data_IF_518926854459
#
_entry.id   IF_518926854459
#
_cell.length_a   1.000
_cell.length_b   1.000
_cell.length_c   1.000
_cell.angle_alpha   90.00
_cell.angle_beta   90.00
_cell.angle_gamma   90.00
#
_symmetry.space_group_name_H-M   'P 1'
#
loop_
_entity.id
_entity.type
_entity.pdbx_description
1 polymer ?
#
# COMPACT_ATOMS: atom_id res chain seq x y z
N UNK A 1 -3.22 -32.42 3.84
CA UNK A 1 -3.07 -32.32 5.66
C UNK A 1 -4.03 -31.27 5.76
N UNK A 2 -4.71 -31.46 6.98
CA UNK A 2 -5.48 -30.62 7.41
C UNK A 2 -4.79 -29.29 8.25
N UNK A 3 -5.08 -28.14 7.57
CA UNK A 3 -4.46 -27.65 8.29
C UNK A 3 -5.39 -27.01 8.98
N UNK A 4 -5.80 -27.33 10.13
CA UNK A 4 -6.43 -26.66 11.38
C UNK A 4 -5.78 -25.56 12.29
N UNK A 5 -6.40 -24.65 12.80
CA UNK A 5 -6.08 -23.55 13.41
C UNK A 5 -6.70 -23.86 14.57
N UNK A 6 -5.95 -23.57 16.02
CA UNK A 6 -7.05 -23.29 17.16
C UNK A 6 -6.64 -21.90 17.97
N UNK A 7 -7.85 -21.25 17.70
CA UNK A 7 -7.82 -19.81 18.10
C UNK A 7 -8.11 -20.14 20.01
N UNK A 8 -7.39 -19.03 20.27
CA UNK A 8 -7.63 -18.67 22.12
C UNK A 8 -8.65 -18.24 22.20
N UNK A 9 -9.80 -18.21 23.67
CA UNK A 9 -10.97 -17.73 23.88
C UNK A 9 -11.04 -16.20 23.78
N UNK A 10 -9.73 -15.53 24.18
CA UNK A 10 -9.64 -14.43 23.44
C UNK A 10 -9.38 -14.28 22.55
N UNK A 11 -9.07 -14.72 21.24
CA UNK A 11 -8.99 -14.18 19.73
C UNK A 11 -10.45 -14.67 19.31
N UNK A 12 -11.27 -15.88 19.78
CA UNK A 12 -12.42 -15.65 19.65
C UNK A 12 -13.47 -14.86 20.27
N UNK A 13 -13.69 -14.46 21.17
CA UNK A 13 -13.95 -13.01 21.38
C UNK A 13 -14.08 -12.12 20.91
N UNK A 14 -12.37 -11.81 20.40
CA UNK A 14 -12.40 -10.75 19.49
C UNK A 14 -13.03 -10.61 18.07
N UNK A 15 -13.11 -12.21 17.31
CA UNK A 15 -13.51 -11.81 16.42
C UNK A 15 -15.08 -11.80 16.99
N UNK A 16 -16.18 -12.55 17.38
CA UNK A 16 -17.67 -12.32 18.06
C UNK A 16 -17.28 -10.12 17.88
N UNK A 17 -16.39 -9.94 18.80
CA UNK A 17 -16.69 -8.46 18.65
C UNK A 17 -16.61 -7.63 17.82
N UNK A 18 -15.45 -8.10 16.63
CA UNK A 18 -15.62 -7.40 15.32
C UNK A 18 -16.58 -7.75 14.12
N UNK A 19 -17.19 -9.04 14.72
CA UNK A 19 -18.39 -9.46 13.53
C UNK A 19 -19.36 -8.67 13.89
N UNK A 20 -20.06 -8.13 14.83
CA UNK A 20 -21.20 -7.55 15.89
C UNK A 20 -20.81 -6.24 15.63
N UNK A 21 -19.52 -5.82 15.48
CA UNK A 21 -19.23 -4.20 15.11
C UNK A 21 -20.18 -3.50 14.07
N UNK A 22 -20.62 -4.54 12.95
CA UNK A 22 -21.83 -3.64 11.98
C UNK A 22 -21.60 -2.99 10.74
N UNK A 23 -20.13 -2.74 11.05
CA UNK A 23 -19.33 -1.93 9.82
C UNK A 23 -18.35 -3.11 8.88
N UNK A 24 -18.36 -4.00 8.57
CA UNK A 24 -17.72 -5.20 7.86
C UNK A 24 -17.62 -5.07 6.91
N UNK A 25 -16.65 -4.62 5.96
CA UNK A 25 -16.73 -5.28 4.48
C UNK A 25 -16.50 -6.92 4.10
N UNK A 26 -16.88 -6.98 3.31
CA UNK A 26 -17.21 -8.30 2.72
C UNK A 26 -15.86 -9.40 2.67
N UNK A 27 -14.66 -8.70 2.56
CA UNK A 27 -13.68 -9.00 2.82
C UNK A 27 -13.20 -9.70 4.36
N UNK A 28 -13.44 -8.49 5.36
CA UNK A 28 -13.23 -8.45 6.36
C UNK A 28 -14.00 -9.56 7.26
N UNK A 29 -15.17 -9.52 6.85
CA UNK A 29 -16.56 -10.69 7.00
C UNK A 29 -16.16 -12.49 6.56
N UNK A 30 -15.48 -12.13 5.26
CA UNK A 30 -14.63 -13.56 4.82
C UNK A 30 -13.73 -14.09 5.72
N UNK A 31 -12.46 -12.81 6.09
CA UNK A 31 -11.52 -13.27 7.15
C UNK A 31 -11.92 -13.79 8.30
N UNK A 32 -13.09 -13.29 8.85
CA UNK A 32 -13.56 -13.72 9.88
C UNK A 32 -13.88 -15.17 9.95
N UNK A 33 -14.82 -15.34 9.31
CA UNK A 33 -15.67 -16.71 9.01
C UNK A 33 -14.40 -17.33 8.63
N UNK A 34 -13.29 -17.57 7.87
CA UNK A 34 -12.44 -18.47 7.72
C UNK A 34 -11.49 -19.04 9.08
N UNK A 35 -11.48 -17.70 9.56
CA UNK A 35 -10.28 -18.33 10.97
C UNK A 35 -11.46 -19.25 11.50
N UNK A 36 -12.72 -18.71 11.87
CA UNK A 36 -14.15 -19.28 12.43
C UNK A 36 -14.46 -20.96 12.52
N UNK A 37 -14.09 -21.28 10.89
CA UNK A 37 -14.18 -22.17 10.52
C UNK A 37 -13.03 -23.35 10.22
N UNK A 38 -11.77 -22.52 10.42
CA UNK A 38 -10.59 -23.67 10.52
C UNK A 38 -10.58 -23.33 11.86
N UNK A 39 -11.02 -23.16 12.99
CA UNK A 39 -11.27 -23.29 14.43
C UNK A 39 -11.98 -24.14 14.92
N UNK A 40 -13.09 -24.43 13.76
CA UNK A 40 -13.71 -25.47 13.79
C UNK A 40 -13.43 -27.18 13.26
N UNK A 41 -12.01 -27.08 12.55
CA UNK A 41 -11.72 -28.03 12.02
C UNK A 41 -12.58 -28.17 10.63
N UNK A 42 -12.94 -27.31 9.20
CA UNK A 42 -13.59 -27.49 8.78
C UNK A 42 -12.15 -27.52 7.72
N UNK A 43 -12.58 -28.66 6.56
CA UNK A 43 -11.06 -28.80 5.66
C UNK A 43 -11.66 -27.72 4.81
N UNK A 44 -10.09 -27.23 3.87
CA UNK A 44 -10.04 -26.38 2.88
C UNK A 44 -11.22 -25.92 1.81
N UNK A 45 -11.56 -27.13 1.42
CA UNK A 45 -12.46 -27.22 0.08
C UNK A 45 -13.94 -26.93 0.85
N UNK A 46 -14.69 -27.22 1.99
CA UNK A 46 -15.90 -26.94 2.50
C UNK A 46 -16.11 -25.40 2.73
N UNK A 47 -14.39 -24.91 3.28
CA UNK A 47 -14.47 -23.10 3.08
C UNK A 47 -14.62 -22.50 1.90
N UNK A 48 -14.17 -22.98 1.08
CA UNK A 48 -13.97 -22.85 -0.35
C UNK A 48 -15.36 -22.52 -0.81
N UNK A 49 -16.24 -23.87 -1.13
CA UNK A 49 -17.30 -23.79 -1.42
C UNK A 49 -18.28 -22.68 -0.15
N UNK A 50 -18.44 -22.88 0.49
CA UNK A 50 -19.27 -21.84 1.50
C UNK A 50 -18.92 -20.26 1.94
N UNK A 51 -17.77 -20.08 1.33
CA UNK A 51 -17.20 -18.38 1.50
C UNK A 51 -17.14 -17.91 0.12
N UNK A 52 -16.91 -18.78 -1.00
CA UNK A 52 -16.47 -18.38 -2.08
C UNK A 52 -15.28 -18.21 -2.38
N UNK A 53 -13.96 -18.39 -1.40
CA UNK A 53 -12.84 -18.21 -1.47
C UNK A 53 -11.92 -18.75 -2.28
N UNK A 54 -10.59 -18.57 -2.21
CA UNK A 54 -9.70 -19.87 -3.31
C UNK A 54 -8.99 -19.72 -2.38
N UNK A 55 -8.25 -21.32 -2.09
CA UNK A 55 -7.53 -21.74 -1.24
C UNK A 55 -6.20 -21.09 -0.60
N UNK A 56 -5.79 -20.10 -1.44
CA UNK A 56 -4.27 -19.16 -1.63
C UNK A 56 -4.90 -18.34 -0.40
N UNK A 57 -6.43 -17.58 -0.60
CA UNK A 57 -6.91 -16.80 0.35
C UNK A 57 -6.77 -17.16 1.83
N UNK A 58 -7.46 -18.40 2.06
CA UNK A 58 -7.24 -19.06 3.06
C UNK A 58 -6.02 -19.47 3.57
N UNK A 59 -5.40 -20.03 2.99
CA UNK A 59 -3.67 -20.01 3.50
C UNK A 59 -3.16 -19.14 3.81
N UNK A 60 -3.02 -17.52 2.96
CA UNK A 60 -2.42 -16.15 3.62
C UNK A 60 -3.23 -16.16 4.76
N UNK A 61 -4.85 -15.82 5.08
CA UNK A 61 -5.11 -15.54 6.25
C UNK A 61 -4.63 -16.42 7.44
N UNK A 62 -4.68 -17.82 7.07
CA UNK A 62 -3.84 -18.52 8.33
C UNK A 62 -2.56 -18.33 8.73
N UNK A 63 -1.82 -18.20 7.56
CA UNK A 63 -0.17 -17.95 7.48
C UNK A 63 -0.16 -16.60 8.60
N UNK A 64 -0.91 -15.68 8.35
CA UNK A 64 -1.13 -14.09 8.84
C UNK A 64 -1.37 -14.78 10.39
N UNK A 65 -2.46 -15.35 10.67
CA UNK A 65 -2.78 -15.70 12.38
C UNK A 65 -1.80 -16.21 12.74
N UNK A 66 -0.94 -16.89 12.64
CA UNK A 66 0.04 -17.87 12.77
C UNK A 66 1.13 -16.72 13.02
N UNK A 67 1.51 -15.65 12.62
CA UNK A 67 2.51 -15.18 12.39
C UNK A 67 2.83 -13.89 13.27
N UNK A 68 1.62 -13.21 13.01
CA UNK A 68 1.20 -12.03 13.94
C UNK A 68 -0.20 -12.01 14.58
N UNK A 69 -0.36 -12.72 14.59
CA UNK A 69 -1.87 -12.82 15.38
C UNK A 69 -3.43 -12.51 14.57
N UNK A 70 -4.27 -12.34 15.52
CA UNK A 70 -5.50 -12.89 15.11
C UNK A 70 -5.95 -10.58 14.93
N UNK A 71 -5.39 -9.88 14.77
CA UNK A 71 -5.81 -8.62 14.64
C UNK A 71 -5.13 -8.14 13.62
N UNK A 72 -3.61 -8.73 13.24
CA UNK A 72 -3.18 -8.84 12.12
C UNK A 72 -3.80 -9.15 10.65
N UNK A 73 -4.36 -10.67 11.19
CA UNK A 73 -5.24 -11.24 10.23
C UNK A 73 -6.37 -10.61 9.60
N UNK A 74 -6.83 -9.76 10.28
CA UNK A 74 -7.93 -9.11 9.82
C UNK A 74 -7.78 -8.00 9.03
N UNK A 75 -6.69 -7.68 9.32
CA UNK A 75 -6.13 -5.91 8.38
C UNK A 75 -5.76 -6.20 7.03
N UNK A 76 -5.93 -5.41 6.16
CA UNK A 76 -5.38 -5.38 4.57
C UNK A 76 -3.66 -4.85 5.14
N UNK A 77 -3.24 -5.69 4.58
CA UNK A 77 -2.06 -4.65 4.40
C UNK A 77 -1.92 -3.39 3.20
N UNK A 78 -1.06 -2.82 3.32
CA UNK A 78 -0.77 -1.91 2.37
C UNK A 78 -0.87 -2.38 0.88
N UNK A 79 -0.99 -1.72 0.11
CA UNK A 79 -0.56 -1.80 -0.89
C UNK A 79 0.77 -0.93 -1.40
N UNK A 80 1.91 -1.60 -2.19
CA UNK A 80 2.81 -0.98 -2.52
C UNK A 80 2.25 0.18 -3.53
N UNK A 81 1.41 0.13 -4.09
CA UNK A 81 1.37 1.27 -5.22
C UNK A 81 2.55 1.19 -6.37
N UNK A 82 1.91 2.14 -7.00
CA UNK A 82 2.67 2.51 -8.18
C UNK A 82 4.77 2.56 -7.89
N UNK A 83 5.49 1.81 -8.32
CA UNK A 83 6.97 2.25 -8.40
C UNK A 83 6.97 3.80 -7.97
N UNK A 84 8.08 4.04 -7.83
CA UNK A 84 8.46 6.01 -7.49
C UNK A 84 8.88 5.60 -8.65
N UNK A 85 8.85 6.43 -9.74
CA UNK A 85 9.39 7.19 -11.05
C UNK A 85 10.55 7.47 -10.40
N UNK A 86 11.03 8.76 -9.60
CA UNK A 86 12.19 9.64 -9.17
C UNK A 86 12.26 9.36 -7.92
N UNK A 87 13.61 8.60 -7.33
CA UNK A 87 13.99 8.79 -6.33
C UNK A 87 14.38 10.16 -5.49
N UNK A 88 14.64 9.68 -4.07
CA UNK A 88 15.37 10.94 -3.15
C UNK A 88 16.30 11.80 -4.06
N UNK A 89 17.68 11.06 -4.26
CA UNK A 89 18.80 11.48 -5.16
C UNK A 89 17.76 12.55 -6.64
N UNK A 90 16.86 11.85 -6.40
CA UNK A 90 16.22 13.16 -8.39
C UNK A 90 15.54 13.97 -7.86
N UNK A 91 14.24 13.72 -6.70
CA UNK A 91 14.39 14.67 -6.27
C UNK A 91 15.11 15.82 -5.29
N UNK A 92 16.27 15.29 -5.09
CA UNK A 92 17.23 16.74 -4.44
C UNK A 92 17.79 16.94 -5.42
N UNK A 93 17.95 16.48 -6.48
CA UNK A 93 18.50 17.38 -7.70
C UNK A 93 17.63 18.21 -8.18
N UNK A 94 16.58 18.34 -8.26
CA UNK A 94 15.10 19.11 -8.78
C UNK A 94 15.29 20.01 -7.75
N UNK A 95 15.19 19.98 -6.72
CA UNK A 95 15.20 20.69 -5.82
C UNK A 95 16.62 21.89 -5.54
N UNK A 96 17.68 20.77 -5.57
CA UNK A 96 18.90 21.69 -5.50
C UNK A 96 18.67 22.95 -6.98
N UNK A 97 18.52 22.43 -7.72
CA UNK A 97 18.33 23.33 -9.25
C UNK A 97 17.30 24.36 -9.12
N UNK A 98 16.05 24.35 -8.40
CA UNK A 98 15.18 25.05 -8.39
C UNK A 98 15.18 26.01 -7.34
N UNK A 99 16.29 25.79 -6.53
CA UNK A 99 16.68 26.98 -5.60
C UNK A 99 17.83 27.29 -5.89
N UNK A 100 18.52 26.96 -7.08
CA UNK A 100 19.69 27.74 -7.81
C UNK A 100 19.33 28.53 -8.38
N UNK A 101 20.64 29.58 -8.82
CA UNK A 101 20.54 30.39 -10.18
C UNK A 101 19.51 29.93 -11.22
N UNK A 102 19.27 30.69 -11.91
CA UNK A 102 18.21 30.69 -13.16
C UNK A 102 19.78 30.93 -14.21
N UNK A 103 18.96 30.19 -15.81
CA UNK A 103 19.77 29.86 -16.48
C UNK A 103 20.00 31.71 -17.02
N UNK A 104 21.23 32.15 -18.11
CA UNK A 104 21.13 33.43 -18.70
C UNK A 104 19.87 33.63 -19.51
N UNK A 105 19.74 34.97 -19.21
CA UNK A 105 18.26 35.59 -19.74
C UNK A 105 16.91 35.39 -18.77
N UNK A 106 16.89 34.63 -17.70
CA UNK A 106 16.01 34.58 -17.13
C UNK A 106 15.82 35.29 -15.64
N UNK A 107 14.58 35.57 -14.85
CA UNK A 107 14.98 36.34 -13.81
C UNK A 107 14.06 35.56 -13.00
N UNK A 108 13.42 34.37 -13.49
CA UNK A 108 13.13 33.05 -12.24
C UNK A 108 13.06 31.94 -12.75
N UNK A 109 12.73 30.78 -12.00
CA UNK A 109 12.52 29.40 -12.52
C UNK A 109 11.17 29.31 -13.06
N UNK A 110 10.43 28.50 -13.66
CA UNK A 110 9.68 28.35 -14.36
C UNK A 110 9.10 27.06 -14.37
N UNK A 111 8.31 26.28 -14.17
CA UNK A 111 7.98 24.80 -14.30
C UNK A 111 8.57 24.23 -15.82
N UNK A 112 8.23 25.57 -16.58
CA UNK A 112 8.31 24.80 -18.18
C UNK A 112 9.99 24.98 -18.08
N UNK A 113 10.54 25.80 -17.53
CA UNK A 113 12.25 25.79 -17.80
C UNK A 113 12.57 24.71 -16.96
N UNK A 114 12.40 24.61 -15.82
CA UNK A 114 12.86 23.65 -15.30
C UNK A 114 12.76 22.30 -15.54
N UNK A 115 11.73 21.64 -16.71
CA UNK A 115 11.20 20.67 -16.90
C UNK A 115 12.18 20.95 -18.55
N UNK A 116 12.33 21.42 -18.82
CA UNK A 116 13.44 21.58 -20.31
C UNK A 116 14.41 21.55 -19.67
N UNK A 117 15.07 22.36 -18.65
CA UNK A 117 16.35 21.95 -18.43
C UNK A 117 17.21 20.38 -17.94
N UNK A 118 15.62 20.05 -16.90
CA UNK A 118 15.89 18.63 -16.68
C UNK A 118 15.77 17.89 -17.38
N UNK A 119 15.12 17.71 -18.20
CA UNK A 119 15.04 16.99 -19.88
C UNK A 119 16.86 16.65 -20.41
N UNK A 120 17.73 17.53 -20.02
CA UNK A 120 19.14 17.34 -20.63
C UNK A 120 19.92 16.23 -19.64
N UNK A 121 19.84 16.44 -18.44
CA UNK A 121 20.00 15.77 -17.11
C UNK A 121 19.65 13.97 -17.48
N UNK A 122 20.46 12.95 -16.41
CA UNK A 122 20.35 11.79 -16.72
C UNK A 122 18.94 11.22 -15.72
N UNK A 123 18.03 10.41 -16.28
CA UNK A 123 17.35 10.07 -15.07
C UNK A 123 15.94 10.82 -15.49
N UNK A 124 16.41 11.46 -16.31
CA UNK A 124 14.80 13.01 -16.53
C UNK A 124 14.47 13.19 -17.73
N UNK A 125 14.95 11.74 -19.00
CA UNK A 125 14.90 12.01 -20.10
C UNK A 125 12.95 12.11 -20.13
N UNK A 126 12.32 11.78 -19.65
CA UNK A 126 10.29 11.20 -19.59
C UNK A 126 10.26 12.56 -18.90
N UNK A 127 11.02 13.41 -18.32
CA UNK A 127 10.19 14.37 -17.26
C UNK A 127 9.05 15.18 -18.12
N UNK A 128 7.84 15.45 -17.45
CA UNK A 128 7.03 16.80 -18.04
C UNK A 128 6.69 17.31 -16.98
N UNK A 129 6.13 18.62 -17.19
CA UNK A 129 5.72 19.26 -16.55
C UNK A 129 5.04 19.42 -15.37
N UNK A 130 4.00 18.14 -15.51
CA UNK A 130 3.15 18.05 -14.11
C UNK A 130 3.98 17.15 -13.32
N UNK A 131 5.02 16.60 -13.25
CA UNK A 131 5.97 15.62 -12.77
C UNK A 131 6.57 16.63 -11.98
N UNK A 132 7.01 17.21 -12.28
CA UNK A 132 7.81 18.69 -11.60
C UNK A 132 6.97 19.62 -11.09
N UNK A 133 5.74 19.85 -11.09
CA UNK A 133 5.22 20.57 -10.34
C UNK A 133 4.53 19.59 -8.82
N UNK A 134 4.09 18.30 -9.18
CA UNK A 134 4.09 17.16 -8.46
C UNK A 134 4.91 17.21 -6.89
N UNK A 135 6.42 17.02 -7.68
CA UNK A 135 7.60 17.08 -7.41
C UNK A 135 7.64 17.93 -6.50
N UNK A 136 7.35 19.15 -6.85
CA UNK A 136 8.11 20.10 -6.00
C UNK A 136 6.71 20.81 -5.26
N UNK A 137 5.93 19.91 -5.14
CA UNK A 137 4.72 20.25 -4.34
C UNK A 137 4.89 19.80 -3.12
N UNK A 138 5.35 18.06 -3.52
CA UNK A 138 5.46 17.38 -2.61
C UNK A 138 6.86 17.43 -1.19
N UNK A 139 8.08 18.08 -2.10
CA UNK A 139 8.77 18.69 -1.40
C UNK A 139 8.87 20.25 -0.76
N UNK A 140 7.54 20.48 -0.53
CA UNK A 140 7.70 22.14 -0.27
C UNK A 140 8.31 23.09 -0.54
N UNK A 141 8.71 23.00 -2.50
CA UNK A 141 9.67 24.34 -2.78
C UNK A 141 8.93 24.80 -3.88
N UNK A 142 8.81 26.35 -3.33
CA UNK A 142 7.96 27.23 -4.18
C UNK A 142 9.31 28.34 -5.29
N UNK A 143 8.39 28.10 -6.21
CA UNK A 143 9.30 29.56 -7.63
C UNK A 143 9.27 30.34 -7.39
N UNK A 144 10.03 31.18 -7.03
CA UNK A 144 10.31 32.57 -6.72
C UNK A 144 9.02 33.49 -5.90
#
# INVERSE_FOLDING_TARGET
>A
MQSSIKLTKTDLSYLESFKMSGNLSLREYNRVNILVLLHKGKKNVEIEDFLNVDRITIWRIKKKYLEYGVEKALEEDERSGQPVKYATEQQAELAAMACGPCPAGRRRWTIRLLSAELKRKPGFKTINRESVRLLLKKMNVSLG
#
